data_IF_490658367410
#
_entry.id   IF_490658367410
#
_cell.length_a   1.000
_cell.length_b   1.000
_cell.length_c   1.000
_cell.angle_alpha   90.00
_cell.angle_beta   90.00
_cell.angle_gamma   90.00
#
_symmetry.space_group_name_H-M   'P 1'
#
loop_
_entity.id
_entity.type
_entity.pdbx_description
1 polymer ?
#
# COMPACT_ATOMS: atom_id res chain seq x y z
N UNK A 1 -29.49 -50.73 -52.64
CA UNK A 1 -28.44 -50.94 -51.99
C UNK A 1 -27.50 -49.53 -51.12
N UNK A 2 -28.00 -49.45 -50.02
CA UNK A 2 -26.92 -48.37 -49.38
C UNK A 2 -27.77 -47.16 -49.85
N UNK A 3 -27.62 -45.97 -48.69
CA UNK A 3 -25.88 -44.94 -48.09
C UNK A 3 -26.92 -44.69 -46.96
N UNK A 4 -26.94 -44.88 -45.92
CA UNK A 4 -25.51 -44.21 -44.69
C UNK A 4 -26.47 -42.92 -43.94
N UNK A 5 -26.07 -43.12 -42.72
CA UNK A 5 -26.12 -42.08 -41.46
C UNK A 5 -25.49 -40.54 -42.06
N UNK A 6 -25.88 -39.75 -41.43
CA UNK A 6 -24.72 -38.91 -40.05
C UNK A 6 -25.89 -37.84 -39.29
N UNK A 7 -25.78 -37.67 -38.23
CA UNK A 7 -25.47 -36.90 -37.04
C UNK A 7 -25.22 -35.39 -37.42
N UNK A 8 -25.49 -34.54 -36.25
CA UNK A 8 -24.84 -33.62 -35.95
C UNK A 8 -26.20 -32.63 -35.25
N UNK A 9 -26.29 -32.45 -33.57
CA UNK A 9 -26.83 -31.28 -32.68
C UNK A 9 -25.98 -30.60 -32.45
N UNK A 10 -26.05 -28.96 -32.62
CA UNK A 10 -25.19 -28.28 -32.20
C UNK A 10 -25.46 -27.68 -30.74
N UNK A 11 -25.10 -28.37 -30.15
CA UNK A 11 -24.76 -27.17 -28.58
C UNK A 11 -24.20 -26.11 -28.57
N UNK A 12 -24.76 -25.01 -28.05
CA UNK A 12 -24.03 -23.61 -27.75
C UNK A 12 -23.78 -24.10 -26.54
N UNK A 13 -22.27 -24.18 -26.24
CA UNK A 13 -21.77 -23.54 -24.68
C UNK A 13 -21.08 -22.71 -24.64
N UNK A 14 -22.18 -21.42 -24.06
CA UNK A 14 -22.28 -20.32 -23.33
C UNK A 14 -21.42 -20.66 -21.92
N UNK A 15 -20.13 -20.51 -21.42
CA UNK A 15 -20.13 -19.74 -20.24
C UNK A 15 -18.43 -20.29 -20.15
N UNK A 16 -17.63 -19.23 -20.26
CA UNK A 16 -16.43 -19.35 -19.35
C UNK A 16 -16.05 -17.89 -19.10
N UNK A 17 -16.47 -17.01 -18.15
CA UNK A 17 -16.64 -15.66 -17.93
C UNK A 17 -15.37 -15.97 -16.15
N UNK A 18 -14.26 -15.95 -15.91
CA UNK A 18 -13.77 -16.38 -14.89
C UNK A 18 -13.42 -14.96 -14.25
N UNK A 19 -13.63 -14.82 -13.04
CA UNK A 19 -13.65 -13.19 -12.18
C UNK A 19 -12.45 -13.19 -11.91
N UNK A 20 -11.67 -12.72 -12.95
CA UNK A 20 -10.26 -12.27 -12.15
C UNK A 20 -9.98 -10.75 -11.46
N UNK A 21 -10.91 -10.03 -10.55
CA UNK A 21 -11.06 -8.97 -10.35
C UNK A 21 -10.64 -8.69 -9.25
N UNK A 22 -10.08 -9.10 -8.37
CA UNK A 22 -9.87 -9.07 -7.16
C UNK A 22 -8.18 -8.81 -6.52
N UNK A 23 -7.51 -9.41 -7.14
CA UNK A 23 -5.95 -9.25 -7.35
C UNK A 23 -5.43 -7.62 -7.83
N UNK A 24 -5.89 -7.42 -9.18
CA UNK A 24 -6.28 -5.90 -9.20
C UNK A 24 -5.97 -4.71 -8.86
N UNK A 25 -6.88 -4.73 -7.60
CA UNK A 25 -7.49 -3.73 -6.94
C UNK A 25 -6.17 -3.59 -5.51
N UNK A 26 -5.74 -4.70 -5.24
CA UNK A 26 -4.78 -4.67 -3.97
C UNK A 26 -3.72 -4.12 -4.07
N UNK A 27 -3.28 -4.74 -5.27
CA UNK A 27 -1.96 -3.84 -6.48
C UNK A 27 -2.28 -2.55 -6.16
N UNK A 28 -3.23 -2.31 -7.01
CA UNK A 28 -3.54 -0.50 -7.36
C UNK A 28 -3.62 0.22 -6.15
N UNK A 29 -4.29 -0.48 -5.05
CA UNK A 29 -4.12 0.27 -3.98
C UNK A 29 -2.88 0.55 -2.83
N UNK A 30 -2.05 -0.40 -3.32
CA UNK A 30 -0.55 -0.48 -2.58
C UNK A 30 0.44 0.74 -3.53
N UNK A 31 0.29 0.58 -4.88
CA UNK A 31 1.04 1.26 -5.84
C UNK A 31 0.55 3.01 -5.30
N UNK A 32 -0.84 3.61 -4.64
CA UNK A 32 -0.84 4.18 -4.43
C UNK A 32 -0.65 4.74 -3.29
N UNK A 33 0.13 4.34 -2.23
CA UNK A 33 1.25 4.29 -0.99
C UNK A 33 2.32 4.93 -1.36
N UNK A 34 3.15 4.28 -2.74
CA UNK A 34 4.35 4.68 -2.50
C UNK A 34 5.09 5.32 -2.96
N UNK A 35 6.69 5.29 -1.82
CA UNK A 35 7.23 6.70 -1.62
C UNK A 35 8.01 7.01 -0.25
N UNK A 36 8.49 7.86 0.00
CA UNK A 36 9.03 8.70 1.04
C UNK A 36 7.82 9.92 1.52
N UNK A 37 7.22 9.68 2.64
CA UNK A 37 6.23 10.56 3.72
C UNK A 37 6.71 11.21 4.87
N UNK A 38 6.34 12.88 4.76
CA UNK A 38 6.73 13.51 5.59
C UNK A 38 6.13 14.08 6.50
N UNK A 39 5.56 14.49 7.57
CA UNK A 39 4.59 15.65 8.21
C UNK A 39 5.61 17.00 7.08
N UNK A 40 4.37 17.67 6.75
CA UNK A 40 4.27 19.20 5.83
C UNK A 40 5.23 19.76 6.83
N UNK A 41 5.54 19.93 8.15
CA UNK A 41 6.34 21.00 8.77
C UNK A 41 7.84 20.86 8.34
N UNK A 42 8.26 19.82 7.99
CA UNK A 42 9.70 19.23 7.98
C UNK A 42 10.25 19.35 6.29
N UNK A 43 11.22 19.39 6.66
CA UNK A 43 12.05 19.00 5.09
C UNK A 43 12.90 18.39 4.77
N UNK A 44 12.10 17.31 3.44
CA UNK A 44 12.54 16.15 2.88
C UNK A 44 14.13 16.06 2.97
N UNK A 45 14.28 16.98 2.60
CA UNK A 45 16.19 17.09 2.52
C UNK A 45 16.80 16.59 3.63
N UNK A 46 16.41 17.74 4.89
CA UNK A 46 17.07 17.02 6.25
C UNK A 46 16.55 15.71 6.39
N UNK A 47 15.60 15.01 6.32
CA UNK A 47 15.37 13.36 6.21
C UNK A 47 16.00 12.46 5.78
N UNK A 48 15.95 12.84 4.53
CA UNK A 48 15.98 11.72 3.49
C UNK A 48 17.10 12.15 2.59
N UNK A 49 17.94 11.00 1.98
CA UNK A 49 19.05 11.38 0.92
C UNK A 49 18.71 10.65 -0.49
N UNK A 50 19.15 11.06 -1.59
CA UNK A 50 18.69 10.35 -3.01
C UNK A 50 19.89 9.11 -2.91
N UNK A 51 19.23 8.37 -3.53
CA UNK A 51 20.12 6.63 -3.56
C UNK A 51 19.24 6.61 -5.02
N UNK A 52 20.41 5.39 -5.29
CA UNK A 52 20.36 4.62 -7.03
C UNK A 52 18.74 3.97 -6.94
N UNK A 53 18.09 4.21 -5.93
CA UNK A 53 17.05 3.20 -5.68
C UNK A 53 15.74 4.19 -5.85
N UNK A 54 15.94 4.97 -5.21
CA UNK A 54 14.95 6.45 -4.95
C UNK A 54 15.45 6.74 -2.94
N UNK A 55 14.46 7.52 -2.65
CA UNK A 55 14.76 7.87 -1.53
C UNK A 55 15.09 6.66 0.01
N UNK A 56 16.45 7.15 0.69
CA UNK A 56 16.56 6.40 2.00
C UNK A 56 16.51 7.64 2.88
N UNK A 57 16.41 7.13 4.31
CA UNK A 57 16.54 7.80 5.55
C UNK A 57 18.34 8.48 5.14
N UNK A 58 18.26 9.39 5.55
CA UNK A 58 19.75 10.04 6.28
C UNK A 58 20.87 9.36 7.27
N UNK A 59 21.92 9.38 7.01
CA UNK A 59 22.70 8.55 8.33
C UNK A 59 23.49 10.07 8.71
N UNK A 60 23.95 9.63 10.39
CA UNK A 60 23.08 8.79 10.93
C UNK A 60 21.62 9.20 11.19
N UNK A 61 20.90 7.97 11.17
CA UNK A 61 19.11 8.22 11.44
C UNK A 61 18.62 9.12 12.07
N UNK A 62 17.83 9.92 11.95
CA UNK A 62 17.28 10.90 13.14
C UNK A 62 16.37 9.45 13.66
N UNK A 63 16.12 8.91 14.80
CA UNK A 63 15.37 8.02 15.64
C UNK A 63 13.85 8.04 15.54
N UNK A 64 13.89 9.51 15.64
CA UNK A 64 12.83 10.33 15.96
C UNK A 64 11.85 11.13 15.17
N UNK A 65 12.99 11.12 13.78
CA UNK A 65 11.63 11.47 12.82
C UNK A 65 10.17 10.64 12.33
N UNK A 66 9.35 11.48 12.59
CA UNK A 66 7.91 11.14 12.42
C UNK A 66 7.54 11.10 10.96
N UNK A 67 8.83 9.85 10.29
CA UNK A 67 8.95 10.33 8.67
C UNK A 67 8.97 8.15 8.44
N UNK A 68 8.60 8.15 6.94
CA UNK A 68 8.04 6.92 6.94
C UNK A 68 8.72 6.52 4.87
N UNK A 69 9.16 5.34 4.36
CA UNK A 69 9.40 4.84 3.28
C UNK A 69 8.35 3.30 3.03
N UNK A 70 7.61 3.67 2.09
CA UNK A 70 6.44 2.68 1.48
C UNK A 70 7.45 2.28 -0.13
N UNK A 71 7.98 1.06 -0.29
CA UNK A 71 8.13 0.60 -1.28
C UNK A 71 7.97 -1.13 -1.22
N UNK A 72 7.59 -1.34 -2.42
CA UNK A 72 6.78 -2.82 -2.60
C UNK A 72 6.24 -2.91 -1.39
N UNK A 73 5.98 -3.65 -0.43
CA UNK A 73 4.96 -3.78 0.57
C UNK A 73 5.90 -3.42 1.20
N UNK A 74 6.52 -3.23 1.65
CA UNK A 74 7.63 -2.68 3.00
C UNK A 74 7.41 -1.02 3.46
N UNK A 75 6.57 -1.30 4.32
CA UNK A 75 7.03 0.49 4.86
C UNK A 75 8.16 0.60 6.05
N UNK A 76 8.80 1.57 5.92
CA UNK A 76 10.16 1.20 6.55
C UNK A 76 10.46 2.88 7.53
N UNK A 77 10.43 2.87 8.85
CA UNK A 77 10.60 3.79 9.51
C UNK A 77 11.82 3.98 10.60
N UNK A 78 12.19 5.23 10.86
CA UNK A 78 13.57 5.20 11.20
C UNK A 78 13.54 3.83 12.23
N UNK A 79 12.77 3.76 12.74
CA UNK A 79 12.43 2.50 14.59
C UNK A 79 11.96 1.11 14.08
N UNK A 80 11.67 0.60 12.29
CA UNK A 80 11.45 -0.32 11.62
C UNK A 80 10.46 -0.43 11.17
N UNK A 81 10.67 -1.74 10.59
CA UNK A 81 10.75 -2.22 9.15
C UNK A 81 9.29 -3.23 9.40
N UNK A 82 8.53 -2.73 8.57
CA UNK A 82 6.93 -4.00 8.62
C UNK A 82 6.74 -4.29 7.09
N UNK A 83 6.01 -5.58 7.25
CA UNK A 83 5.46 -5.77 5.87
C UNK A 83 4.45 -5.52 5.87
N UNK A 84 3.48 -4.95 5.13
CA UNK A 84 2.03 -4.84 4.57
C UNK A 84 1.43 -6.41 4.07
N UNK A 85 0.57 -6.57 5.03
CA UNK A 85 -0.05 -8.04 5.18
C UNK A 85 -1.38 -8.05 4.17
N UNK A 86 -1.89 -6.90 4.40
CA UNK A 86 -3.27 -6.47 3.80
C UNK A 86 -3.65 -5.22 3.53
N UNK A 87 -4.24 -4.59 2.68
CA UNK A 87 -5.08 -2.78 2.40
C UNK A 87 -6.82 -3.35 2.14
N UNK A 88 -7.24 -2.77 3.83
CA UNK A 88 -8.59 -3.26 3.33
C UNK A 88 -9.38 -1.96 3.59
N UNK A 89 -10.75 -1.51 2.81
CA UNK A 89 -11.39 -0.54 2.99
C UNK A 89 -12.11 -0.03 4.09
N UNK A 90 -12.33 0.92 4.71
CA UNK A 90 -12.91 1.40 6.10
C UNK A 90 -13.40 2.59 6.28
N UNK A 91 -14.38 2.41 5.36
CA UNK A 91 -15.23 3.81 5.04
C UNK A 91 -14.53 4.48 4.36
N UNK A 92 -14.68 5.94 5.13
CA UNK A 92 -13.27 6.31 3.82
C UNK A 92 -11.95 6.51 3.86
N UNK A 93 -11.79 5.70 4.51
CA UNK A 93 -10.35 5.36 5.05
C UNK A 93 -9.82 4.06 4.52
N UNK A 94 -8.62 3.58 4.43
CA UNK A 94 -8.27 2.35 4.16
C UNK A 94 -7.69 1.89 5.72
N UNK A 95 -7.75 0.28 6.03
CA UNK A 95 -6.93 0.03 7.11
C UNK A 95 -5.91 -1.01 6.65
N UNK A 96 -4.73 -0.36 6.85
CA UNK A 96 -3.53 -1.45 6.46
C UNK A 96 -3.32 -2.66 7.87
N UNK A 97 -3.22 -4.07 7.52
CA UNK A 97 -2.72 -4.41 8.55
C UNK A 97 -0.85 -4.45 7.91
N UNK A 98 -0.39 -5.13 9.48
CA UNK A 98 1.44 -4.75 9.29
C UNK A 98 1.83 -5.53 9.96
N UNK A 99 2.79 -6.54 9.45
CA UNK A 99 3.72 -7.22 10.48
C UNK A 99 4.68 -6.11 11.03
N UNK A 100 5.33 -5.71 11.42
CA UNK A 100 6.49 -4.92 12.25
C UNK A 100 7.49 -5.79 12.69
N UNK A 101 8.49 -5.03 12.59
CA UNK A 101 9.69 -5.46 13.98
C UNK A 101 10.78 -4.44 13.91
N UNK A 102 11.35 -4.17 15.46
CA UNK A 102 12.19 -3.66 15.08
C UNK A 102 13.16 -4.03 16.18
N UNK A 103 14.06 -3.41 16.80
CA UNK A 103 15.54 -4.30 17.12
C UNK A 103 15.48 -4.97 18.64
N UNK A 104 14.01 -4.80 18.77
CA UNK A 104 13.60 -5.78 20.13
C UNK A 104 12.77 -7.00 19.74
N UNK A 105 11.57 -6.45 19.09
CA UNK A 105 10.34 -7.67 18.60
C UNK A 105 10.08 -7.30 17.69
N UNK A 106 9.08 -8.20 17.60
CA UNK A 106 8.17 -7.71 16.07
C UNK A 106 6.61 -7.97 16.58
N UNK A 107 5.64 -7.28 16.06
CA UNK A 107 4.12 -7.23 16.15
C UNK A 107 3.10 -7.16 15.00
N UNK A 108 2.18 -7.00 14.93
CA UNK A 108 1.32 -7.01 14.20
C UNK A 108 0.35 -5.70 14.53
N UNK A 109 0.73 -4.75 13.69
CA UNK A 109 -0.34 -3.25 13.90
C UNK A 109 -1.09 -3.08 12.71
N UNK A 110 -2.09 -2.42 13.06
CA UNK A 110 -3.35 -1.64 12.25
C UNK A 110 -3.22 0.00 12.36
N UNK A 111 -3.06 0.68 11.50
CA UNK A 111 -2.87 1.57 10.73
C UNK A 111 -4.36 1.94 9.84
N UNK A 112 -4.86 2.84 10.08
CA UNK A 112 -5.81 3.61 9.59
C UNK A 112 -5.40 4.96 8.60
N UNK A 113 -5.51 4.40 7.10
CA UNK A 113 -4.71 5.90 5.80
C UNK A 113 -6.08 5.94 5.23
N UNK A 114 -5.57 7.28 4.76
CA UNK A 114 -6.55 7.90 3.61
C UNK A 114 -5.59 8.74 2.40
N UNK A 115 -5.44 8.09 1.38
CA UNK A 115 -4.45 9.21 0.50
C UNK A 115 -5.84 10.30 -0.19
N UNK A 116 -5.66 11.59 0.14
CA UNK A 116 -6.57 12.95 -0.09
C UNK A 116 -6.14 12.86 -1.56
N UNK A 117 -7.38 14.00 -2.30
CA UNK A 117 -7.07 14.20 -3.43
C UNK A 117 -6.03 15.33 -4.12
N UNK A 118 -5.63 16.29 -2.73
CA UNK A 118 -4.31 16.67 -2.90
C UNK A 118 -3.06 16.75 -2.62
N UNK A 119 -2.92 14.99 -2.95
CA UNK A 119 -1.53 14.01 -3.51
C UNK A 119 -1.17 14.18 -1.42
N UNK A 120 -1.93 14.81 -0.53
CA UNK A 120 -1.38 14.17 0.86
C UNK A 120 -1.69 13.14 1.51
N UNK A 121 -1.11 12.67 2.02
CA UNK A 121 -1.33 11.11 2.79
C UNK A 121 -1.75 11.38 4.58
N UNK A 122 -3.15 11.32 4.80
CA UNK A 122 -3.77 11.12 6.15
C UNK A 122 -3.53 9.89 7.19
N UNK A 123 -2.45 10.12 7.98
CA UNK A 123 -3.00 8.96 8.99
C UNK A 123 -3.66 8.92 10.09
N UNK A 124 -4.36 8.50 10.89
CA UNK A 124 -5.46 8.24 11.66
C UNK A 124 -4.88 7.40 13.22
N UNK A 125 -4.96 7.82 14.16
CA UNK A 125 -4.85 7.74 15.38
C UNK A 125 -5.51 6.28 15.64
N UNK A 126 -6.77 6.51 15.67
CA UNK A 126 -8.05 5.50 15.55
C UNK A 126 -8.88 5.72 14.44
N UNK A 127 -10.24 5.22 14.91
CA UNK A 127 -11.51 4.96 14.44
C UNK A 127 -12.22 6.25 14.74
N UNK A 128 -11.88 7.06 15.96
CA UNK A 128 -13.07 8.56 16.12
C UNK A 128 -11.80 9.61 15.77
N UNK A 129 -10.49 9.76 15.55
CA UNK A 129 -9.84 10.38 14.88
C UNK A 129 -10.31 11.27 13.45
N UNK A 130 -10.99 12.28 13.53
CA UNK A 130 -11.36 12.90 12.42
C UNK A 130 -10.41 13.82 11.29
N UNK A 131 -9.30 14.00 12.54
CA UNK A 131 -8.31 15.29 12.16
C UNK A 131 -7.12 14.45 11.02
N UNK A 132 -6.74 13.38 11.89
CA UNK A 132 -5.36 12.51 11.60
C UNK A 132 -4.09 13.85 11.57
N UNK A 133 -3.25 12.63 11.12
CA UNK A 133 -1.97 13.52 11.12
C UNK A 133 -1.54 13.52 9.54
N UNK A 134 -1.21 14.91 8.98
CA UNK A 134 -1.03 14.85 7.21
C UNK A 134 0.56 14.74 7.17
N UNK A 135 1.01 14.10 5.88
CA UNK A 135 2.00 13.59 4.83
C UNK A 135 2.16 14.02 3.81
N UNK A 136 3.24 15.17 3.44
CA UNK A 136 3.12 15.29 1.56
C UNK A 136 4.43 13.71 1.26
N UNK A 137 3.91 14.01 0.17
CA UNK A 137 5.33 12.91 -0.49
C UNK A 137 6.59 13.73 -1.08
N UNK A 138 7.51 13.22 -0.81
CA UNK A 138 8.90 13.60 -0.80
C UNK A 138 9.50 13.40 -2.22
N UNK A 139 9.43 14.50 -2.87
CA UNK A 139 9.88 14.70 -4.35
C UNK A 139 11.77 13.81 -4.12
N UNK A 140 12.36 12.87 -5.28
CA UNK A 140 13.66 12.05 -5.48
C UNK A 140 14.57 13.28 -5.59
#
# INVERSE_FOLDING_TARGET
MRIAELANGIWLSLALTFTVVSVAVAQERLTAYQGAWLPGSLDCAEIYASTRSGLAFKKPVDIFAPAFIISGNRLTTPQASCRIKSIQPSGDRQLLVLGCANAVAGDDVRVLMSLQSDGLLKRYFNAEDSTGTAYRLCSR
#
